data_IF_804693896292
#
_entry.id   IF_804693896292
#
_cell.length_a   1.000
_cell.length_b   1.000
_cell.length_c   1.000
_cell.angle_alpha   90.00
_cell.angle_beta   90.00
_cell.angle_gamma   90.00
#
_symmetry.space_group_name_H-M   'P 1'
#
loop_
_entity.id
_entity.type
_entity.pdbx_description
1 polymer ?
#
# COMPACT_ATOMS: atom_id res chain seq x y z
N UNK A 1 -12.41 -5.70 20.24
CA UNK A 1 -11.70 -5.82 19.46
C UNK A 1 -12.02 -4.62 18.61
N UNK A 2 -11.63 -3.54 18.43
CA UNK A 2 -11.04 -2.76 17.19
C UNK A 2 -11.15 -3.02 16.01
N UNK A 3 -11.99 -3.51 14.69
CA UNK A 3 -11.79 -4.32 13.31
C UNK A 3 -10.39 -3.51 13.02
N UNK A 4 -9.92 -4.00 12.67
CA UNK A 4 -8.52 -3.30 11.69
C UNK A 4 -9.13 -2.99 10.30
N UNK A 5 -8.55 -2.17 9.50
CA UNK A 5 -9.01 -1.70 8.26
C UNK A 5 -8.75 -2.81 7.28
N UNK A 6 -8.04 -3.60 7.46
CA UNK A 6 -7.55 -4.98 7.04
C UNK A 6 -8.56 -5.99 6.93
N UNK A 7 -9.05 -6.15 8.72
CA UNK A 7 -10.24 -6.85 7.93
C UNK A 7 -11.71 -6.00 7.32
N UNK A 8 -11.76 -4.92 7.30
CA UNK A 8 -12.78 -4.59 6.93
C UNK A 8 -12.62 -4.91 5.15
N UNK A 9 -11.07 -4.68 4.86
CA UNK A 9 -11.13 -4.47 3.99
C UNK A 9 -11.29 -6.16 3.06
N UNK A 10 -10.92 -7.27 4.46
CA UNK A 10 -11.88 -8.48 3.71
C UNK A 10 -12.95 -9.15 3.89
N UNK A 11 -13.89 -8.07 4.85
CA UNK A 11 -15.00 -8.44 5.07
C UNK A 11 -16.10 -7.82 3.10
N UNK A 12 -15.42 -6.98 2.70
CA UNK A 12 -15.89 -6.18 1.66
C UNK A 12 -15.63 -7.04 0.38
N UNK A 13 -14.48 -7.61 0.55
CA UNK A 13 -14.31 -8.83 -0.23
C UNK A 13 -15.15 -9.71 -0.31
N UNK A 14 -15.98 -10.48 0.86
CA UNK A 14 -15.81 -11.56 1.34
C UNK A 14 -17.89 -11.42 1.05
N UNK A 15 -17.90 -9.93 1.25
CA UNK A 15 -19.53 -9.78 1.22
C UNK A 15 -19.36 -9.73 -0.78
N UNK A 16 -18.43 -10.18 -1.58
CA UNK A 16 -18.87 -9.86 -2.59
C UNK A 16 -18.57 -8.80 -3.53
N UNK A 17 -18.55 -7.32 -2.43
CA UNK A 17 -19.10 -5.86 -2.85
C UNK A 17 -18.63 -5.52 -4.44
N UNK A 18 -17.26 -5.91 -4.73
CA UNK A 18 -16.34 -6.05 -5.70
C UNK A 18 -16.80 -6.83 -6.86
N UNK A 19 -17.86 -8.02 -7.00
CA UNK A 19 -18.17 -8.95 -8.09
C UNK A 19 -18.45 -8.46 -9.70
N UNK A 20 -18.95 -7.03 -9.68
CA UNK A 20 -19.14 -6.44 -10.25
C UNK A 20 -18.65 -5.61 -11.16
N UNK A 21 -17.35 -5.44 -10.49
CA UNK A 21 -16.23 -4.79 -11.35
C UNK A 21 -14.96 -5.68 -11.68
N UNK A 22 -14.20 -4.88 -12.16
CA UNK A 22 -12.95 -5.60 -12.86
C UNK A 22 -11.92 -5.62 -12.10
N UNK A 23 -11.75 -5.22 -11.06
CA UNK A 23 -10.76 -5.27 -10.31
C UNK A 23 -11.17 -6.36 -8.97
N UNK A 24 -12.45 -7.23 -9.34
CA UNK A 24 -12.88 -7.92 -8.15
C UNK A 24 -12.19 -8.80 -7.89
N UNK A 25 -11.48 -9.96 -9.26
CA UNK A 25 -10.93 -11.04 -9.07
C UNK A 25 -9.29 -10.80 -8.29
N UNK A 26 -8.75 -9.35 -8.93
CA UNK A 26 -7.63 -8.82 -8.48
C UNK A 26 -7.56 -8.69 -6.84
N UNK A 27 -8.55 -7.91 -6.09
CA UNK A 27 -8.87 -7.94 -4.70
C UNK A 27 -8.87 -9.07 -4.05
N UNK A 28 -9.24 -10.24 -4.89
CA UNK A 28 -9.94 -11.71 -4.29
C UNK A 28 -8.66 -12.15 -4.01
N UNK A 29 -7.33 -12.61 -5.10
CA UNK A 29 -6.17 -12.69 -5.44
C UNK A 29 -5.70 -12.34 -4.12
N UNK A 30 -5.13 -10.83 -3.80
CA UNK A 30 -4.60 -9.77 -2.51
C UNK A 30 -5.23 -11.01 -1.44
N UNK A 31 -6.54 -10.66 -1.21
CA UNK A 31 -7.25 -11.22 -0.02
C UNK A 31 -6.28 -12.82 0.33
N UNK A 32 -6.22 -13.34 -0.73
CA UNK A 32 -5.51 -15.13 -0.38
C UNK A 32 -4.22 -14.92 -0.36
N UNK A 33 -4.22 -13.66 -0.92
CA UNK A 33 -2.30 -13.97 -0.82
C UNK A 33 -1.51 -12.93 0.68
N UNK A 34 -2.53 -12.18 0.82
CA UNK A 34 -2.07 -11.01 1.45
C UNK A 34 -2.15 -11.34 3.38
N UNK A 35 -0.68 -11.72 3.80
CA UNK A 35 -0.63 -11.21 4.52
C UNK A 35 -0.37 -10.02 5.52
N UNK A 36 -0.85 -10.31 6.92
CA UNK A 36 -1.35 -8.77 7.34
C UNK A 36 -0.21 -8.48 8.99
N UNK A 37 0.36 -7.75 8.17
CA UNK A 37 1.57 -7.07 9.82
C UNK A 37 1.11 -5.53 10.02
N UNK A 38 0.93 -5.86 11.19
CA UNK A 38 0.77 -4.62 11.86
C UNK A 38 1.87 -3.99 11.74
N UNK A 39 1.69 -2.69 11.71
CA UNK A 39 3.16 -1.71 11.61
C UNK A 39 3.21 -1.51 13.08
N UNK A 40 4.78 -2.19 13.55
CA UNK A 40 5.05 -1.69 14.90
C UNK A 40 5.42 -0.36 15.34
N UNK A 41 5.93 0.74 14.17
CA UNK A 41 5.75 2.26 14.69
C UNK A 41 4.70 2.94 13.45
N UNK A 42 4.28 4.58 14.37
CA UNK A 42 3.74 5.30 13.48
C UNK A 42 4.96 5.87 12.25
N UNK A 43 3.83 6.59 11.58
CA UNK A 43 4.55 7.09 10.29
C UNK A 43 5.56 8.22 10.44
N UNK A 44 5.09 8.78 11.36
CA UNK A 44 6.15 9.76 11.35
C UNK A 44 7.19 10.00 12.59
N UNK A 45 7.03 8.38 13.40
CA UNK A 45 8.37 8.15 13.85
C UNK A 45 9.33 7.48 13.72
N UNK A 46 9.30 7.32 12.24
CA UNK A 46 10.40 5.89 11.75
C UNK A 46 11.97 6.67 11.85
N UNK A 47 11.85 7.72 11.84
CA UNK A 47 13.37 8.74 11.61
C UNK A 47 14.34 8.39 12.90
N UNK A 48 13.12 8.39 14.14
CA UNK A 48 13.46 8.42 15.26
C UNK A 48 13.92 7.33 15.93
N UNK A 49 13.22 5.96 15.38
CA UNK A 49 12.95 4.46 15.66
C UNK A 49 14.69 4.22 15.32
N UNK A 50 14.83 4.62 14.05
CA UNK A 50 16.32 4.23 13.50
C UNK A 50 17.45 5.09 13.85
N UNK A 51 17.27 6.51 14.52
CA UNK A 51 18.83 6.98 15.16
C UNK A 51 19.05 7.85 14.08
N UNK A 52 18.72 7.92 12.74
CA UNK A 52 19.26 8.46 11.65
C UNK A 52 18.87 9.83 11.56
N UNK A 53 19.58 10.91 10.08
CA UNK A 53 18.68 11.73 9.80
C UNK A 53 18.53 11.09 8.08
N UNK A 54 17.47 11.90 7.76
CA UNK A 54 16.40 11.42 6.83
C UNK A 54 17.75 11.42 5.33
N UNK A 55 18.96 11.72 5.39
CA UNK A 55 19.39 11.39 3.97
C UNK A 55 19.63 9.91 4.88
N UNK A 56 20.41 9.41 5.65
CA UNK A 56 20.86 8.14 5.72
C UNK A 56 19.99 7.07 5.73
N UNK A 57 18.53 7.44 5.82
CA UNK A 57 17.53 6.55 6.04
C UNK A 57 17.05 6.74 4.69
N UNK A 58 17.29 7.12 4.05
CA UNK A 58 16.60 7.31 2.52
C UNK A 58 17.67 6.70 1.51
N UNK A 59 19.19 6.83 1.79
CA UNK A 59 20.33 5.66 1.35
C UNK A 59 19.86 4.04 1.21
N UNK A 60 19.63 3.80 2.56
CA UNK A 60 19.26 3.04 3.16
C UNK A 60 17.89 2.42 2.72
N UNK A 61 16.86 2.80 2.74
CA UNK A 61 15.58 2.67 1.71
C UNK A 61 15.74 2.68 0.22
N UNK A 62 17.07 3.28 -0.05
CA UNK A 62 16.76 3.10 -1.87
C UNK A 62 17.44 2.13 -2.32
N UNK A 63 18.76 1.47 -0.90
CA UNK A 63 19.18 0.27 -1.25
C UNK A 63 18.73 -0.90 -1.02
N UNK A 64 17.97 -1.31 -0.29
CA UNK A 64 16.15 -2.02 0.36
C UNK A 64 15.15 -2.39 -1.35
N UNK A 65 15.01 -1.03 -1.59
CA UNK A 65 13.87 -0.64 -2.88
C UNK A 65 14.71 -1.16 -4.38
N UNK A 66 16.09 -0.84 -3.80
CA UNK A 66 16.43 -0.98 -6.02
C UNK A 66 16.94 -2.72 -5.84
N UNK A 67 17.17 -3.32 -4.25
CA UNK A 67 17.57 -4.68 -4.66
C UNK A 67 15.74 -5.46 -4.72
N UNK A 68 14.64 -5.06 -4.05
CA UNK A 68 13.02 -5.25 -4.09
C UNK A 68 12.60 -5.29 -5.49
N UNK A 69 12.57 -4.34 -6.39
CA UNK A 69 12.16 -3.85 -7.58
C UNK A 69 12.53 -4.18 -8.79
N UNK A 70 14.07 -4.83 -8.77
CA UNK A 70 14.00 -5.76 -10.09
C UNK A 70 12.98 -6.78 -10.49
N UNK A 71 12.84 -7.07 -11.77
CA UNK A 71 12.15 -7.86 -12.27
C UNK A 71 11.94 -9.21 -12.00
N UNK A 72 11.07 -9.87 -11.13
CA UNK A 72 10.77 -10.77 -10.76
C UNK A 72 11.94 -10.76 -9.43
N UNK A 73 12.05 -10.13 -8.51
CA UNK A 73 12.07 -10.05 -7.38
C UNK A 73 10.99 -9.07 -7.24
N UNK A 74 10.62 -10.32 -6.10
CA UNK A 74 9.79 -9.32 -4.64
C UNK A 74 10.68 -8.20 -4.08
N UNK A 75 9.67 -7.63 -3.57
CA UNK A 75 10.32 -6.95 -2.39
C UNK A 75 10.34 -8.20 -1.12
N UNK A 76 11.68 -8.01 -0.18
CA UNK A 76 11.58 -9.06 0.36
C UNK A 76 10.79 -10.08 1.48
N UNK A 77 9.17 -9.99 1.22
CA UNK A 77 8.39 -10.47 1.92
C UNK A 77 8.14 -11.34 0.85
N UNK A 78 8.16 -12.77 0.82
CA UNK A 78 7.95 -13.72 -0.05
C UNK A 78 6.35 -14.41 0.12
N UNK A 79 5.59 -13.00 0.43
CA UNK A 79 3.86 -13.01 0.35
C UNK A 79 3.74 -11.55 0.42
N UNK A 80 3.03 -11.51 -0.38
CA UNK A 80 1.62 -9.81 -0.54
C UNK A 80 1.95 -9.65 1.37
N UNK A 81 2.36 -8.64 0.99
CA UNK A 81 2.10 -7.58 2.32
C UNK A 81 0.61 -6.42 2.81
N UNK A 82 0.07 -6.64 3.66
CA UNK A 82 -0.55 -5.49 3.97
C UNK A 82 0.31 -4.67 5.37
N UNK A 83 0.78 -3.70 5.27
CA UNK A 83 0.65 -3.00 6.14
C UNK A 83 -0.46 -1.77 6.26
N UNK A 84 -0.84 -2.03 7.81
CA UNK A 84 -1.99 -0.88 8.38
C UNK A 84 -1.19 0.18 8.75
N UNK A 85 -1.33 1.28 7.94
CA UNK A 85 -1.23 2.54 8.92
C UNK A 85 -2.52 3.01 9.36
N UNK A 86 -2.50 4.36 9.99
CA UNK A 86 -3.66 4.92 10.40
C UNK A 86 -5.10 4.57 9.85
N UNK A 87 -4.94 5.06 9.09
CA UNK A 87 -6.17 5.14 8.11
C UNK A 87 -6.37 4.27 6.41
N UNK A 88 -5.41 3.64 6.63
CA UNK A 88 -6.21 2.40 5.75
C UNK A 88 -4.87 1.12 5.65
N UNK A 89 -5.55 0.29 4.92
CA UNK A 89 -4.79 -1.54 4.66
C UNK A 89 -3.89 -0.87 3.18
N UNK A 90 -3.06 -1.07 2.95
CA UNK A 90 -1.78 -1.19 1.98
C UNK A 90 -0.84 -2.44 1.59
N UNK A 91 -1.23 -2.43 0.10
CA UNK A 91 -1.16 -3.76 -0.52
C UNK A 91 0.09 -3.04 -1.37
N UNK A 92 1.29 -3.76 -1.61
CA UNK A 92 1.85 -3.40 -2.33
C UNK A 92 2.99 -4.67 -3.13
N UNK A 93 2.94 -4.73 -4.17
CA UNK A 93 4.26 -5.98 -5.29
C UNK A 93 4.86 -5.20 -6.26
N UNK A 94 5.80 -6.16 -6.56
CA UNK A 94 6.28 -5.34 -8.18
C UNK A 94 5.30 -5.99 -9.33
N UNK A 95 5.69 -4.66 -10.25
CA UNK A 95 4.80 -4.94 -11.44
C UNK A 95 5.92 -6.16 -12.47
N UNK A 96 5.60 -7.38 -12.69
CA UNK A 96 5.85 -8.32 -13.43
C UNK A 96 6.86 -7.88 -14.86
N UNK A 97 5.90 -7.16 -15.53
CA UNK A 97 5.78 -6.41 -16.43
C UNK A 97 6.72 -5.42 -16.68
N UNK A 98 7.31 -4.51 -15.74
CA UNK A 98 7.46 -2.99 -15.87
C UNK A 98 8.94 -3.56 -14.75
N UNK A 99 10.36 -2.94 -15.34
CA UNK A 99 11.42 -2.64 -14.53
C UNK A 99 10.89 -1.37 -13.01
N UNK A 100 11.19 -1.42 -11.87
CA UNK A 100 11.55 -0.24 -11.28
C UNK A 100 9.84 -0.20 -11.09
N UNK A 101 8.67 -1.21 -11.15
CA UNK A 101 7.42 -0.54 -11.14
C UNK A 101 6.87 -1.29 -9.94
N UNK A 102 5.68 -0.66 -9.24
CA UNK A 102 5.21 -1.05 -7.98
C UNK A 102 3.78 -1.04 -8.51
N UNK A 103 2.58 -2.44 -7.68
CA UNK A 103 1.38 -2.11 -8.31
C UNK A 103 1.25 -2.04 -6.24
N UNK A 104 0.14 -0.99 -6.64
CA UNK A 104 -0.18 -0.65 -4.90
C UNK A 104 -1.73 -0.90 -4.78
N UNK A 105 -2.13 -1.33 -3.84
CA UNK A 105 -3.43 -1.14 -3.76
C UNK A 105 -3.55 -0.70 -2.38
N UNK A 106 -4.67 0.50 -2.22
CA UNK A 106 -5.24 0.71 -0.84
C UNK A 106 -6.35 0.95 -0.58
N UNK A 107 -6.91 0.13 0.77
CA UNK A 107 -8.22 0.18 0.84
C UNK A 107 -8.30 1.27 2.35
N UNK A 108 -9.31 2.02 2.49
CA UNK A 108 -9.71 3.11 3.54
C UNK A 108 -11.30 2.74 3.90
N UNK A 109 -11.28 3.12 4.92
CA UNK A 109 -12.91 2.77 5.82
C UNK A 109 -13.23 3.98 5.61
N UNK A 110 -14.51 4.58 5.08
CA UNK A 110 -15.21 6.01 4.79
C UNK A 110 -16.06 6.42 5.77
N UNK A 111 -16.43 5.37 6.77
CA UNK A 111 -17.55 5.28 7.27
C UNK A 111 -17.63 6.50 8.67
N UNK A 112 -16.50 7.20 9.00
CA UNK A 112 -16.40 7.95 9.60
C UNK A 112 -17.23 9.40 9.59
N UNK A 113 -17.10 9.52 8.11
CA UNK A 113 -18.19 10.81 7.44
C UNK A 113 -19.66 11.08 7.23
N UNK A 114 -20.30 9.63 7.68
CA UNK A 114 -21.54 9.85 6.99
C UNK A 114 -22.77 10.28 5.78
N UNK A 115 -21.26 9.53 5.11
CA UNK A 115 -21.54 9.44 3.32
C UNK A 115 -22.28 8.02 3.44
N UNK A 116 -23.01 8.05 2.38
CA UNK A 116 -23.16 6.85 1.28
C UNK A 116 -22.17 5.58 0.68
N UNK A 117 -21.13 6.10 1.22
CA UNK A 117 -19.55 5.33 0.79
C UNK A 117 -19.45 4.77 2.22
N UNK A 118 -19.23 3.47 1.93
CA UNK A 118 -18.45 2.55 3.06
C UNK A 118 -16.88 2.30 3.07
N UNK A 119 -16.29 2.87 1.77
CA UNK A 119 -14.91 2.47 1.63
C UNK A 119 -14.48 3.01 0.43
N UNK A 120 -12.92 3.40 -0.02
CA UNK A 120 -12.35 3.83 -0.98
C UNK A 120 -11.54 2.56 -1.62
N UNK A 121 -11.07 2.28 -2.88
CA UNK A 121 -10.10 1.34 -3.34
C UNK A 121 -9.26 2.84 -3.49
N UNK A 122 -7.98 2.36 -3.73
CA UNK A 122 -7.20 3.17 -4.72
C UNK A 122 -6.32 2.05 -5.26
N UNK A 123 -6.16 1.97 -6.75
CA UNK A 123 -5.31 0.83 -7.14
C UNK A 123 -4.30 1.74 -8.08
N UNK A 124 -3.60 0.92 -9.10
CA UNK A 124 -2.57 2.08 -9.33
C UNK A 124 -1.01 1.20 -9.57
N UNK A 125 -0.21 1.33 -10.12
CA UNK A 125 1.31 1.40 -10.60
C UNK A 125 2.13 2.83 -10.41
N UNK A 126 2.85 2.87 -9.43
CA UNK A 126 4.33 3.79 -8.77
C UNK A 126 5.08 3.41 -9.69
N UNK A 127 5.90 4.47 -9.94
CA UNK A 127 7.65 4.03 -10.46
C UNK A 127 8.19 5.07 -9.49
N UNK A 128 9.35 3.60 -9.49
CA UNK A 128 10.49 4.72 -8.42
C UNK A 128 11.34 5.89 -9.39
N UNK A 129 11.70 6.79 -8.68
CA UNK A 129 12.39 7.25 -8.91
C UNK A 129 13.64 7.78 -8.12
N UNK A 130 13.62 7.62 -7.17
CA UNK A 130 14.54 7.51 -6.17
C UNK A 130 14.77 8.74 -5.57
N UNK A 131 15.24 9.29 -4.37
CA UNK A 131 15.46 10.92 -3.98
C UNK A 131 14.67 11.78 -4.68
N UNK A 132 13.71 12.23 -5.61
CA UNK A 132 13.57 13.32 -5.50
C UNK A 132 13.00 14.10 -4.47
N UNK A 133 13.20 15.74 -4.72
CA UNK A 133 12.71 17.03 -3.83
C UNK A 133 11.32 16.81 -3.14
N UNK A 134 11.44 16.65 -1.86
CA UNK A 134 10.01 17.09 -1.13
C UNK A 134 9.87 15.06 -0.81
N UNK A 135 10.51 14.55 -0.28
CA UNK A 135 10.23 13.39 0.60
C UNK A 135 9.79 11.83 0.17
N UNK A 136 9.29 12.43 -0.88
CA UNK A 136 8.72 11.01 -2.30
C UNK A 136 9.80 10.26 -2.49
N UNK A 137 9.33 8.95 -3.30
CA UNK A 137 10.60 7.88 -4.26
C UNK A 137 9.69 7.54 -5.23
N UNK A 138 8.21 7.63 -5.12
CA UNK A 138 7.58 7.26 -6.06
C UNK A 138 7.11 8.41 -6.76
N UNK A 139 6.63 7.84 -8.43
CA UNK A 139 5.44 8.66 -8.68
C UNK A 139 4.29 7.95 -9.15
N UNK A 140 3.03 8.81 -9.39
CA UNK A 140 1.87 7.85 -9.85
C UNK A 140 2.06 7.52 -11.25
N UNK A 141 1.98 6.65 -12.00
CA UNK A 141 1.63 6.79 -13.49
C UNK A 141 0.71 6.17 -13.48
N UNK A 142 -0.33 5.51 -13.27
CA UNK A 142 -1.91 5.34 -14.02
C UNK A 142 -2.27 4.81 -12.15
N UNK A 143 -3.09 5.71 -11.97
CA UNK A 143 -4.30 5.09 -10.86
C UNK A 143 -5.57 5.26 -10.61
N UNK A 144 -6.43 4.29 -9.95
CA UNK A 144 -7.63 4.58 -10.38
C UNK A 144 -8.54 4.39 -8.81
N UNK A 145 -9.61 4.90 -8.75
CA UNK A 145 -10.09 4.87 -7.86
C UNK A 145 -11.70 4.19 -7.99
N UNK A 146 -11.96 3.44 -6.63
CA UNK A 146 -13.29 2.54 -7.05
C UNK A 146 -13.99 3.14 -6.01
N UNK A 147 -15.37 3.78 -5.56
CA UNK A 147 -15.99 3.85 -4.20
C UNK A 147 -17.02 2.66 -3.93
N UNK A 148 -16.60 1.97 -2.59
CA UNK A 148 -17.64 0.96 -2.38
C UNK A 148 -18.51 1.86 -1.75
N UNK A 149 -19.59 1.22 -1.58
CA UNK A 149 -21.34 0.89 -1.23
C UNK A 149 -21.74 -0.25 -0.51
N UNK A 150 -22.79 0.06 0.13
CA UNK A 150 -23.26 -1.34 0.89
C UNK A 150 -23.30 -2.36 0.06
N UNK A 151 -24.41 -1.88 -0.98
CA UNK A 151 -24.59 -3.07 -2.29
C UNK A 151 -23.99 -2.42 -3.62
N UNK A 152 -23.21 -2.00 -4.14
CA UNK A 152 -22.34 -1.83 -5.43
C UNK A 152 -20.96 -0.93 -5.29
N UNK A 153 -20.24 -1.29 -6.00
CA UNK A 153 -19.40 -0.48 -6.42
C UNK A 153 -19.39 0.09 -7.55
N UNK A 154 -18.75 1.41 -7.39
CA UNK A 154 -18.76 2.01 -8.20
C UNK A 154 -17.03 3.01 -8.88
N UNK A 155 -16.92 2.48 -10.10
CA UNK A 155 -15.22 2.85 -10.50
C UNK A 155 -15.38 4.32 -10.88
N UNK A 156 -14.44 5.60 -10.76
CA UNK A 156 -14.55 6.49 -10.90
C UNK A 156 -13.55 6.74 -12.21
N UNK A 157 -13.09 5.31 -12.79
CA UNK A 157 -12.15 5.01 -13.93
C UNK A 157 -11.25 6.77 -14.44
N UNK A 158 -9.97 6.72 -14.05
CA UNK A 158 -8.76 7.32 -14.91
C UNK A 158 -9.28 8.59 -15.04
N UNK A 159 -9.33 9.54 -13.73
CA UNK A 159 -9.00 10.69 -13.35
C UNK A 159 -7.61 10.71 -12.91
N UNK A 160 -7.00 11.87 -13.49
CA UNK A 160 -5.42 12.69 -12.68
C UNK A 160 -5.87 13.46 -11.47
N UNK A 161 -6.45 12.68 -10.30
CA UNK A 161 -6.83 13.19 -9.00
C UNK A 161 -5.31 13.85 -8.68
N UNK A 162 -4.73 14.87 -8.89
CA UNK A 162 -2.97 14.55 -8.14
C UNK A 162 -3.12 14.57 -6.66
N UNK A 163 -4.24 15.14 -6.43
CA UNK A 163 -4.23 14.81 -4.67
C UNK A 163 -4.05 13.10 -4.15
N UNK A 164 -5.22 12.19 -4.67
CA UNK A 164 -5.26 11.19 -4.71
C UNK A 164 -3.90 9.95 -5.05
N UNK A 165 -3.17 10.79 -6.32
CA UNK A 165 -1.85 10.25 -6.60
C UNK A 165 -0.71 10.60 -5.55
N UNK A 166 -0.75 11.50 -4.56
CA UNK A 166 -0.05 12.20 -3.79
C UNK A 166 -0.43 10.85 -2.31
N UNK A 167 -1.61 10.65 -2.23
CA UNK A 167 -2.19 10.23 -1.01
C UNK A 167 -1.34 8.54 -1.22
N UNK A 168 -1.33 8.12 -2.93
CA UNK A 168 -1.01 6.86 -3.34
C UNK A 168 0.47 6.50 -2.87
N UNK A 169 1.03 7.59 -3.15
CA UNK A 169 2.37 8.12 -3.14
C UNK A 169 3.25 8.09 -1.77
N UNK A 170 2.31 8.69 -1.01
CA UNK A 170 2.65 8.81 0.70
C UNK A 170 2.82 7.87 1.51
N UNK A 171 1.19 7.41 1.31
CA UNK A 171 1.10 5.89 1.99
C UNK A 171 2.55 4.46 1.31
N UNK A 172 2.44 4.78 0.05
CA UNK A 172 3.36 3.49 0.00
C UNK A 172 4.30 3.91 -0.01
N UNK A 173 5.51 5.24 0.30
CA UNK A 173 6.29 5.55 0.75
C UNK A 173 6.34 5.39 2.56
N UNK A 174 5.83 5.41 3.28
CA UNK A 174 5.45 4.95 5.11
C UNK A 174 5.84 3.34 5.03
N UNK A 175 5.25 2.88 3.99
CA UNK A 175 4.60 1.43 4.05
C UNK A 175 6.49 0.56 3.94
N UNK A 176 6.80 1.71 2.71
CA UNK A 176 8.21 0.94 1.97
C UNK A 176 9.45 1.13 3.62
N UNK A 177 9.05 2.38 4.23
CA UNK A 177 10.07 3.01 5.29
C UNK A 177 10.06 1.81 6.75
N UNK A 178 8.72 1.73 6.88
CA UNK A 178 8.14 0.59 8.06
C UNK A 178 9.07 -0.29 7.27
N UNK A 179 8.88 -1.53 6.27
CA UNK A 179 9.41 -2.57 5.80
C UNK A 179 10.76 -2.44 6.28
N UNK A 180 11.23 -1.26 5.96
CA UNK A 180 12.58 -1.03 5.48
C UNK A 180 13.28 -1.52 7.10
N UNK A 181 12.37 -0.48 8.21
CA UNK A 181 12.70 -0.88 9.93
C UNK A 181 12.83 -2.14 10.14
N UNK A 182 11.69 -2.86 9.89
CA UNK A 182 11.49 -4.40 10.31
C UNK A 182 12.50 -5.38 10.07
N UNK A 183 12.73 -5.44 8.17
CA UNK A 183 14.05 -6.14 7.87
C UNK A 183 15.37 -5.76 8.66
N UNK A 184 15.68 -3.96 8.84
CA UNK A 184 16.83 -3.79 9.72
C UNK A 184 17.03 -4.65 10.83
N UNK A 185 16.17 -4.55 11.71
CA UNK A 185 15.67 -4.54 13.04
C UNK A 185 15.83 -6.60 13.37
N UNK A 186 15.30 -7.04 11.97
CA UNK A 186 15.14 -8.34 11.55
C UNK A 186 13.70 -8.80 12.02
N UNK A 187 12.51 -8.28 12.46
CA UNK A 187 11.42 -8.66 12.15
C UNK A 187 11.16 -9.32 11.66
N UNK A 188 10.74 -9.09 10.17
CA UNK A 188 10.46 -9.58 9.01
C UNK A 188 10.61 -11.45 9.25
N UNK A 189 11.31 -11.72 9.54
CA UNK A 189 12.02 -13.13 9.77
C UNK A 189 11.09 -14.09 10.54
N UNK A 190 10.22 -13.72 11.35
CA UNK A 190 9.57 -14.39 12.89
C UNK A 190 8.18 -14.06 12.28
N UNK A 191 7.88 -13.26 11.21
CA UNK A 191 6.42 -13.48 10.24
C UNK A 191 6.03 -14.77 9.78
N UNK A 192 5.46 -15.32 10.14
CA UNK A 192 5.07 -17.13 9.39
C UNK A 192 4.18 -17.01 8.69
#
# INVERSE_FOLDING_TARGET
MDNTHYDSFVAAVDNRAFDSVRIGDYLRDIRERAKYIQSPIEADSIFEAFGLSQEDFGKYTSSYVGKALAKNKAIPLEELVCVEDDFSAVFIENDPEEDITLRVTIYKDEKEFGFAIDGVVYYGKLKWFGLAREKNYFEALDFYVSLVFDDYVKDISKQLLDEEGKELVNATTTVIEQLAYMEREGLLRDIK
#
